data_IF_781637000117
#
_entry.id   IF_781637000117
#
_cell.length_a   1.000
_cell.length_b   1.000
_cell.length_c   1.000
_cell.angle_alpha   90.00
_cell.angle_beta   90.00
_cell.angle_gamma   90.00
#
_symmetry.space_group_name_H-M   'P 1'
#
loop_
_entity.id
_entity.type
_entity.pdbx_description
1 polymer ?
#
# COMPACT_ATOMS: atom_id res chain seq x y z
N UNK A 1 -6.94 -40.65 12.45
CA UNK A 1 -7.35 -39.06 12.24
C UNK A 1 -8.60 -37.87 12.85
N UNK A 2 -8.49 -37.51 14.24
CA UNK A 2 -8.65 -36.69 14.26
C UNK A 2 -9.21 -35.10 13.46
N UNK A 3 -10.44 -34.95 13.14
CA UNK A 3 -10.86 -33.43 12.50
C UNK A 3 -10.43 -32.75 13.31
N UNK A 4 -9.22 -31.82 13.94
CA UNK A 4 -9.44 -30.38 14.42
C UNK A 4 -10.22 -29.36 13.83
N UNK A 5 -11.86 -28.97 14.45
CA UNK A 5 -12.94 -28.62 13.73
C UNK A 5 -11.94 -26.80 14.14
N UNK A 6 -11.97 -26.34 13.30
CA UNK A 6 -11.40 -24.93 13.41
C UNK A 6 -12.23 -24.00 14.39
N UNK A 7 -11.91 -23.84 15.10
CA UNK A 7 -12.96 -22.80 16.18
C UNK A 7 -13.17 -21.61 15.43
N UNK A 8 -14.77 -21.17 15.53
CA UNK A 8 -14.90 -20.05 15.23
C UNK A 8 -14.04 -19.01 15.55
N UNK A 9 -14.04 -17.67 14.84
CA UNK A 9 -13.02 -16.27 15.47
C UNK A 9 -13.84 -16.08 17.17
N UNK A 10 -15.38 -15.79 17.13
CA UNK A 10 -15.48 -15.54 18.27
C UNK A 10 -15.25 -16.89 19.57
N UNK A 11 -14.90 -18.08 19.15
CA UNK A 11 -14.32 -19.19 20.35
C UNK A 11 -13.42 -18.84 20.64
N UNK A 12 -12.47 -18.39 19.49
CA UNK A 12 -10.96 -17.64 19.72
C UNK A 12 -10.94 -16.66 20.70
N UNK A 13 -11.54 -15.33 20.04
CA UNK A 13 -11.51 -14.30 20.76
C UNK A 13 -11.94 -15.26 22.52
N UNK A 14 -13.07 -15.36 22.94
CA UNK A 14 -13.27 -16.04 24.21
C UNK A 14 -12.13 -16.70 24.73
N UNK A 15 -11.93 -17.81 23.80
CA UNK A 15 -10.76 -18.23 24.45
C UNK A 15 -9.18 -17.46 25.07
N UNK A 16 -8.91 -16.63 24.35
CA UNK A 16 -8.27 -15.72 24.37
C UNK A 16 -7.89 -14.72 25.58
N UNK A 17 -9.15 -14.27 25.69
CA UNK A 17 -9.82 -12.82 26.12
C UNK A 17 -10.73 -13.38 27.21
N UNK A 18 -11.52 -14.05 27.51
CA UNK A 18 -12.64 -14.31 28.19
C UNK A 18 -12.26 -13.42 29.77
N UNK A 19 -12.72 -12.11 29.73
CA UNK A 19 -13.10 -11.18 30.91
C UNK A 19 -12.04 -11.14 31.80
N UNK A 20 -10.95 -11.15 30.91
CA UNK A 20 -9.39 -10.89 31.75
C UNK A 20 -9.10 -9.15 30.84
N UNK A 21 -8.40 -8.77 31.49
CA UNK A 21 -7.91 -7.13 31.01
C UNK A 21 -6.55 -8.14 29.89
N UNK A 22 -6.71 -7.06 29.04
CA UNK A 22 -5.70 -7.41 28.27
C UNK A 22 -4.70 -5.81 27.79
N UNK A 23 -3.81 -5.85 27.31
CA UNK A 23 -3.04 -4.86 26.88
C UNK A 23 -2.93 -4.20 25.69
N UNK A 24 -2.80 -3.03 25.35
CA UNK A 24 -3.26 -3.18 23.44
C UNK A 24 -1.97 -3.84 22.84
N UNK A 25 -0.75 -3.90 23.28
CA UNK A 25 -0.16 -4.70 22.75
C UNK A 25 -0.46 -6.04 22.47
N UNK A 26 -1.32 -6.79 23.50
CA UNK A 26 -2.05 -8.49 23.33
C UNK A 26 -3.10 -8.22 22.27
N UNK A 27 -4.04 -6.90 22.43
CA UNK A 27 -4.53 -7.00 21.03
C UNK A 27 -4.28 -6.57 20.24
N UNK A 28 -3.45 -6.01 19.68
CA UNK A 28 -2.88 -5.78 18.27
C UNK A 28 -2.12 -7.32 17.89
N UNK A 29 -0.90 -7.57 18.75
CA UNK A 29 -0.80 -9.03 18.43
C UNK A 29 -1.72 -10.28 18.02
N UNK A 30 -2.76 -10.14 18.46
CA UNK A 30 -4.16 -11.30 18.12
C UNK A 30 -4.47 -11.07 16.51
N UNK A 31 -4.86 -9.54 17.08
CA UNK A 31 -5.53 -9.08 15.48
C UNK A 31 -4.68 -9.57 14.75
N UNK A 32 -3.59 -9.22 14.60
CA UNK A 32 -2.31 -9.57 13.49
C UNK A 32 -2.23 -10.83 12.98
N UNK A 33 -2.29 -11.65 13.65
CA UNK A 33 -2.34 -13.34 13.81
C UNK A 33 -3.68 -14.10 13.27
N UNK A 34 -4.74 -13.29 13.51
CA UNK A 34 -5.73 -13.61 12.81
C UNK A 34 -6.51 -12.74 12.10
N UNK A 35 -5.90 -12.32 10.92
CA UNK A 35 -6.12 -11.75 9.73
C UNK A 35 -6.89 -10.44 9.93
N UNK A 36 -6.95 -9.54 11.25
CA UNK A 36 -7.77 -8.41 11.36
C UNK A 36 -7.58 -7.30 10.59
N UNK A 37 -8.19 -6.55 10.32
CA UNK A 37 -8.23 -4.93 9.56
C UNK A 37 -7.40 -4.30 10.45
N UNK A 38 -8.47 -3.88 11.26
CA UNK A 38 -8.16 -2.86 12.22
C UNK A 38 -8.29 -3.21 13.85
N UNK A 39 -8.04 -2.31 14.73
CA UNK A 39 -8.64 -2.65 16.32
C UNK A 39 -8.90 -0.93 16.45
N UNK A 40 -10.23 -1.40 17.25
CA UNK A 40 -10.77 -0.13 17.59
C UNK A 40 -10.66 0.39 19.11
N UNK A 41 -10.26 1.28 19.59
CA UNK A 41 -10.14 0.94 21.27
C UNK A 41 -10.96 2.99 21.73
N UNK A 42 -11.95 2.70 22.56
CA UNK A 42 -12.37 3.78 23.17
C UNK A 42 -11.86 3.55 25.32
N UNK A 43 -11.07 4.58 25.83
CA UNK A 43 -11.23 4.27 26.86
C UNK A 43 -12.55 4.00 27.57
N UNK A 44 -12.53 3.28 28.78
CA UNK A 44 -13.56 3.11 29.46
C UNK A 44 -15.03 1.89 28.49
N UNK A 45 -14.67 1.74 27.58
CA UNK A 45 -15.20 0.76 26.60
C UNK A 45 -14.52 -0.36 26.02
N UNK A 46 -15.33 -1.61 25.48
CA UNK A 46 -14.85 -2.58 25.13
C UNK A 46 -14.08 -2.41 23.49
N UNK A 47 -12.78 -3.25 23.97
CA UNK A 47 -12.35 -2.72 22.08
C UNK A 47 -13.32 -3.67 21.13
N UNK A 48 -12.93 -3.34 19.94
CA UNK A 48 -13.71 -4.24 19.00
C UNK A 48 -12.27 -4.60 17.64
N UNK A 49 -12.96 -5.28 16.97
CA UNK A 49 -11.68 -5.70 15.81
C UNK A 49 -12.72 -5.53 14.73
N UNK A 50 -12.02 -5.19 13.62
CA UNK A 50 -12.74 -5.69 12.37
C UNK A 50 -11.81 -6.78 11.49
N UNK A 51 -12.31 -7.69 11.04
CA UNK A 51 -12.19 -8.56 10.10
C UNK A 51 -12.89 -9.40 9.02
N UNK A 52 -12.44 -9.28 7.83
CA UNK A 52 -13.01 -9.50 6.76
C UNK A 52 -14.34 -8.73 6.87
N UNK A 53 -14.38 -7.42 6.82
CA UNK A 53 -15.60 -6.44 6.69
C UNK A 53 -16.32 -6.40 8.18
N UNK A 54 -16.61 -7.25 8.87
CA UNK A 54 -17.45 -7.79 9.82
C UNK A 54 -17.01 -7.26 11.35
N UNK A 55 -16.97 -7.16 12.17
CA UNK A 55 -16.81 -6.22 13.55
C UNK A 55 -17.43 -6.95 14.87
N UNK A 56 -16.01 -7.34 15.70
CA UNK A 56 -16.19 -8.16 16.61
C UNK A 56 -15.76 -7.17 18.04
N UNK A 57 -16.29 -7.48 19.00
CA UNK A 57 -16.45 -7.20 20.41
C UNK A 57 -15.50 -8.08 21.19
N UNK A 58 -14.18 -7.76 21.77
CA UNK A 58 -13.11 -8.22 21.80
C UNK A 58 -13.87 -8.98 23.63
N UNK A 59 -14.05 -9.70 24.31
CA UNK A 59 -14.75 -10.31 25.42
C UNK A 59 -13.23 -9.97 26.67
N UNK A 60 -12.82 -9.75 26.60
CA UNK A 60 -12.21 -8.73 27.69
C UNK A 60 -12.50 -7.65 28.69
N UNK A 61 -11.91 -7.30 29.48
CA UNK A 61 -12.43 -6.10 30.19
C UNK A 61 -12.92 -5.01 29.19
N UNK A 62 -13.85 -3.69 29.87
CA UNK A 62 -13.50 -2.69 29.19
C UNK A 62 -11.98 -1.36 29.04
N UNK A 63 -11.46 -1.13 28.00
CA UNK A 63 -9.95 -0.62 28.25
C UNK A 63 -10.24 0.59 29.26
N UNK A 64 -9.05 0.17 29.93
CA UNK A 64 -9.35 0.74 31.12
C UNK A 64 -8.14 1.93 31.05
N UNK A 65 -8.31 3.19 31.65
CA UNK A 65 -6.95 4.52 31.92
C UNK A 65 -6.01 4.43 32.21
N UNK A 66 -5.56 3.18 32.89
CA UNK A 66 -4.12 2.63 33.17
C UNK A 66 -3.22 1.88 32.26
N UNK A 67 -4.12 0.60 31.51
CA UNK A 67 -4.25 0.21 29.68
C UNK A 67 -3.58 1.19 28.82
N UNK A 68 -4.53 1.94 29.15
CA UNK A 68 -4.23 3.28 27.65
C UNK A 68 -2.55 4.36 28.19
N UNK A 69 -2.55 4.43 29.68
CA UNK A 69 -1.77 5.06 29.90
C UNK A 69 0.01 4.59 29.61
N UNK A 70 -0.50 2.93 30.07
CA UNK A 70 0.70 1.90 29.68
C UNK A 70 1.23 2.62 28.08
N UNK A 71 0.38 1.91 27.21
CA UNK A 71 0.29 2.42 25.51
C UNK A 71 0.84 3.62 25.08
N UNK A 72 0.11 4.69 25.87
CA UNK A 72 0.83 5.99 25.28
C UNK A 72 2.60 6.37 25.96
N UNK A 73 2.47 5.65 27.02
CA UNK A 73 3.99 6.02 27.93
C UNK A 73 5.00 5.26 26.90
N UNK A 74 4.77 4.38 26.12
CA UNK A 74 5.52 3.29 25.55
C UNK A 74 5.57 3.81 23.62
N UNK A 75 4.37 4.60 23.52
CA UNK A 75 4.88 5.07 21.64
C UNK A 75 4.60 6.37 21.60
N UNK A 76 3.66 6.44 22.63
CA UNK A 76 3.82 8.58 22.22
C UNK A 76 4.64 9.37 23.04
N UNK A 77 5.84 9.41 21.85
CA UNK A 77 7.22 10.52 22.70
C UNK A 77 6.49 11.94 23.34
N UNK A 78 7.09 12.25 24.27
CA UNK A 78 6.66 13.44 25.08
C UNK A 78 6.24 14.59 23.98
N UNK A 79 6.89 15.57 23.09
CA UNK A 79 7.03 16.12 22.68
C UNK A 79 6.07 15.88 21.34
N UNK A 80 5.31 14.49 20.84
CA UNK A 80 4.20 14.19 20.39
C UNK A 80 3.15 14.25 21.16
N UNK A 81 3.27 14.05 22.57
CA UNK A 81 1.91 14.19 23.89
C UNK A 81 1.77 15.66 23.28
N UNK A 82 2.57 16.62 23.78
CA UNK A 82 1.98 18.13 23.81
C UNK A 82 1.66 18.17 22.61
N UNK A 83 1.84 17.92 21.18
CA UNK A 83 1.25 17.63 19.87
C UNK A 83 -0.42 16.86 20.24
N UNK A 84 -0.51 16.63 20.69
CA UNK A 84 -1.67 15.22 21.09
C UNK A 84 -2.43 15.89 21.49
N UNK A 85 -1.84 16.50 22.55
CA UNK A 85 -2.98 17.06 23.68
C UNK A 85 -3.30 18.47 22.99
N UNK A 86 -2.74 18.96 22.50
CA UNK A 86 -3.12 20.85 22.16
C UNK A 86 -3.86 20.21 20.49
N UNK A 87 -3.61 19.34 19.92
CA UNK A 87 -4.41 19.14 18.05
C UNK A 87 -5.66 18.40 18.19
N UNK A 88 -5.85 17.88 19.50
CA UNK A 88 -6.62 16.77 20.02
C UNK A 88 -6.62 15.29 18.97
N UNK A 89 -5.24 15.18 18.27
CA UNK A 89 -5.27 14.02 17.59
C UNK A 89 -4.22 13.57 17.35
N UNK A 90 -3.48 12.70 16.74
CA UNK A 90 -2.22 12.41 16.39
C UNK A 90 -1.88 10.74 15.92
N UNK A 91 -1.32 11.39 14.55
CA UNK A 91 -1.11 10.17 13.33
C UNK A 91 0.00 9.28 13.70
N UNK A 92 0.38 7.94 13.50
CA UNK A 92 1.72 7.73 14.25
C UNK A 92 2.09 6.07 13.96
N UNK A 93 3.30 5.67 13.69
CA UNK A 93 3.53 4.50 13.46
C UNK A 93 3.71 3.47 14.38
N UNK A 94 3.05 2.68 14.96
CA UNK A 94 3.62 1.28 16.29
C UNK A 94 4.27 0.30 15.53
N UNK A 95 5.44 -0.06 16.45
CA UNK A 95 5.93 -1.49 16.10
C UNK A 95 5.77 -1.75 17.79
N UNK A 96 5.20 -3.15 17.56
CA UNK A 96 5.13 -4.25 18.56
C UNK A 96 6.07 -5.28 18.48
N UNK A 97 6.99 -5.62 19.47
CA UNK A 97 7.64 -6.73 19.76
C UNK A 97 7.09 -7.78 19.73
N UNK A 98 6.80 -9.13 19.03
CA UNK A 98 5.99 -10.75 19.45
C UNK A 98 7.12 -11.27 20.19
N UNK A 99 6.53 -11.82 21.49
CA UNK A 99 6.97 -12.70 22.37
C UNK A 99 7.63 -13.85 21.18
N UNK A 100 8.88 -14.77 21.74
CA UNK A 100 9.10 -15.58 21.05
C UNK A 100 8.01 -17.20 21.02
N UNK A 101 7.55 -17.23 22.51
CA UNK A 101 6.69 -18.29 22.03
C UNK A 101 5.08 -17.95 21.49
N UNK A 102 4.85 -16.87 21.12
CA UNK A 102 3.68 -16.38 19.87
C UNK A 102 3.85 -16.35 18.66
N UNK A 103 5.49 -16.45 17.80
CA UNK A 103 5.86 -16.31 17.18
C UNK A 103 5.35 -17.36 16.38
N UNK A 104 4.99 -17.10 14.83
CA UNK A 104 4.67 -18.13 13.95
C UNK A 104 6.12 -18.47 12.87
N UNK A 105 6.18 -19.13 12.59
CA UNK A 105 7.25 -19.17 11.31
C UNK A 105 7.47 -18.27 10.22
N UNK A 106 6.29 -18.12 9.78
CA UNK A 106 5.54 -17.24 8.93
C UNK A 106 5.67 -15.46 8.95
N UNK A 107 5.98 -15.51 10.34
CA UNK A 107 5.40 -13.94 10.74
C UNK A 107 7.29 -13.22 11.44
N UNK A 108 7.37 -11.49 11.38
CA UNK A 108 8.61 -11.21 12.08
C UNK A 108 8.66 -11.09 13.55
N UNK A 109 9.43 -10.91 14.09
CA UNK A 109 9.50 -10.50 15.43
C UNK A 109 8.77 -9.22 16.04
N UNK A 110 8.30 -8.37 14.88
CA UNK A 110 7.84 -7.50 14.96
C UNK A 110 6.58 -7.15 14.10
N UNK A 111 5.75 -6.70 14.95
CA UNK A 111 4.02 -6.16 14.01
C UNK A 111 3.80 -4.90 14.25
N UNK A 112 3.73 -4.23 12.61
CA UNK A 112 3.74 -2.79 12.51
C UNK A 112 2.13 -2.03 12.70
N UNK A 113 1.47 -0.94 13.03
CA UNK A 113 0.43 -0.49 13.07
C UNK A 113 0.54 0.87 12.60
N UNK A 114 -0.09 1.54 11.78
CA UNK A 114 -0.80 2.59 11.69
C UNK A 114 -2.29 3.17 12.77
N UNK A 115 -1.62 4.17 13.83
CA UNK A 115 -2.47 4.33 14.90
C UNK A 115 -2.93 5.69 14.35
N UNK A 116 -4.53 6.00 14.56
CA UNK A 116 -4.84 7.31 14.56
C UNK A 116 -5.32 7.75 16.59
N UNK A 117 -4.69 8.46 16.61
CA UNK A 117 -5.23 8.89 18.22
C UNK A 117 -6.40 9.77 17.96
N UNK A 118 -7.18 10.12 18.87
CA UNK A 118 -8.38 11.24 18.89
C UNK A 118 -8.59 10.76 20.49
N UNK A 119 -9.64 11.92 20.30
CA UNK A 119 -10.65 12.23 21.65
C UNK A 119 -12.21 12.01 21.13
N UNK A 120 -13.14 11.29 21.94
CA UNK A 120 -14.35 11.19 21.89
C UNK A 120 -14.95 11.62 23.14
N UNK A 121 -16.03 12.68 23.20
CA UNK A 121 -16.45 12.72 24.76
C UNK A 121 -15.89 12.71 25.75
N UNK A 122 -14.12 13.75 25.81
CA UNK A 122 -13.31 13.77 26.95
C UNK A 122 -12.16 12.61 26.76
N UNK A 123 -12.39 11.12 26.05
CA UNK A 123 -11.87 9.98 26.08
C UNK A 123 -10.80 9.85 25.29
N UNK A 124 -9.99 9.34 25.66
CA UNK A 124 -9.16 8.91 24.45
C UNK A 124 -9.39 7.98 23.43
N UNK A 125 -9.72 8.26 22.56
CA UNK A 125 -9.82 7.08 21.36
C UNK A 125 -8.62 6.70 20.49
N UNK A 126 -8.47 5.58 19.90
CA UNK A 126 -7.85 5.10 18.73
C UNK A 126 -8.38 4.10 17.54
N UNK A 127 -7.76 4.17 16.78
CA UNK A 127 -7.85 3.33 15.56
C UNK A 127 -6.69 2.81 15.09
N UNK A 128 -6.14 1.64 15.30
CA UNK A 128 -5.10 0.80 14.78
C UNK A 128 -5.29 -0.15 13.27
N UNK A 129 -4.86 0.62 12.24
CA UNK A 129 -4.54 -0.32 11.30
C UNK A 129 -3.75 -1.03 10.97
N UNK A 130 -3.62 -2.28 11.18
CA UNK A 130 -2.74 -3.81 10.72
C UNK A 130 -1.71 -3.51 9.91
N UNK A 131 -0.75 -3.39 9.73
CA UNK A 131 0.00 -3.41 9.09
C UNK A 131 0.44 -5.48 8.38
N UNK A 132 0.05 -6.36 7.37
CA UNK A 132 0.22 -7.52 7.37
C UNK A 132 2.12 -7.65 7.37
N UNK A 133 2.52 -8.34 8.08
CA UNK A 133 4.18 -8.52 8.62
C UNK A 133 4.31 -9.85 7.83
N UNK A 134 3.71 -10.50 6.95
CA UNK A 134 4.13 -11.59 5.71
C UNK A 134 4.43 -11.14 5.02
N UNK A 135 5.65 -11.70 4.41
CA UNK A 135 6.44 -11.14 2.75
C UNK A 135 5.18 -11.67 1.77
N UNK A 136 4.69 -10.70 1.06
CA UNK A 136 3.76 -11.03 0.03
C UNK A 136 4.30 -11.41 -1.26
N UNK A 137 4.24 -12.08 -2.09
CA UNK A 137 4.78 -11.63 -3.40
C UNK A 137 3.68 -12.40 -4.40
N UNK A 138 3.88 -12.30 -5.61
CA UNK A 138 2.73 -12.52 -6.14
C UNK A 138 2.32 -13.82 -6.58
N UNK A 139 3.11 -15.16 -5.72
CA UNK A 139 2.35 -16.22 -6.27
C UNK A 139 1.83 -16.73 -4.58
N UNK A 140 2.16 -15.86 -3.66
CA UNK A 140 1.22 -15.80 -2.35
C UNK A 140 -0.14 -14.98 -2.40
N UNK A 141 -0.15 -14.14 -2.94
CA UNK A 141 -1.58 -13.15 -3.33
C UNK A 141 -2.62 -13.85 -4.77
N UNK A 142 -1.77 -15.13 -5.56
CA UNK A 142 -2.33 -15.45 -6.68
C UNK A 142 -2.75 -14.58 -7.69
N UNK A 143 -1.80 -13.72 -8.00
CA UNK A 143 -2.12 -12.28 -8.78
C UNK A 143 -1.90 -12.86 -10.19
N UNK A 144 -2.49 -12.29 -11.29
CA UNK A 144 -2.95 -12.60 -12.52
C UNK A 144 -1.88 -12.66 -13.25
N UNK A 145 -1.72 -13.71 -14.17
CA UNK A 145 -0.13 -14.03 -14.27
C UNK A 145 0.32 -12.92 -15.06
N UNK A 146 -0.53 -13.20 -16.20
CA UNK A 146 -0.40 -11.88 -17.60
C UNK A 146 0.07 -10.61 -17.03
N UNK A 147 -0.42 -10.09 -16.12
CA UNK A 147 -0.28 -8.64 -15.71
C UNK A 147 1.20 -8.85 -14.23
N UNK A 148 1.27 -9.81 -13.98
CA UNK A 148 3.14 -9.89 -13.35
C UNK A 148 4.18 -10.06 -14.61
N UNK A 149 3.67 -10.50 -15.45
CA UNK A 149 4.31 -10.79 -16.74
C UNK A 149 4.60 -9.13 -17.41
N UNK A 150 3.57 -8.35 -17.33
CA UNK A 150 3.91 -7.09 -18.11
C UNK A 150 4.61 -6.54 -16.89
N UNK A 151 3.44 -6.72 -15.77
CA UNK A 151 5.16 -5.67 -14.80
C UNK A 151 6.60 -6.23 -14.88
N UNK A 152 6.74 -7.43 -14.86
CA UNK A 152 8.73 -7.82 -14.96
C UNK A 152 8.90 -6.84 -16.55
N UNK A 153 8.34 -7.03 -17.64
CA UNK A 153 8.45 -6.70 -18.35
C UNK A 153 8.84 -5.07 -18.47
N UNK A 154 7.91 -4.42 -17.86
CA UNK A 154 7.75 -2.92 -17.52
C UNK A 154 9.20 -2.58 -16.36
N UNK A 155 9.42 -3.70 -15.49
CA UNK A 155 10.62 -3.23 -14.89
C UNK A 155 11.60 -3.71 -15.23
N UNK A 156 12.26 -4.01 -16.40
CA UNK A 156 13.34 -4.57 -16.96
C UNK A 156 13.62 -3.23 -17.71
N UNK A 157 13.17 -2.08 -17.79
CA UNK A 157 13.02 -0.79 -18.57
C UNK A 157 14.52 0.05 -17.16
N UNK A 158 14.89 0.91 -18.05
CA UNK A 158 16.14 1.70 -17.08
C UNK A 158 15.40 2.90 -16.86
N UNK A 159 14.23 3.54 -17.24
CA UNK A 159 13.63 4.81 -16.81
C UNK A 159 12.18 4.79 -17.55
N UNK A 160 11.10 5.42 -16.54
CA UNK A 160 9.47 5.49 -16.88
C UNK A 160 8.82 5.62 -15.86
N UNK A 161 7.67 5.82 -16.21
CA UNK A 161 6.31 5.54 -14.88
C UNK A 161 5.81 4.46 -15.33
N UNK A 162 5.62 3.59 -13.48
CA UNK A 162 4.48 2.50 -13.59
C UNK A 162 3.92 3.18 -12.59
N UNK A 163 2.34 2.82 -12.68
CA UNK A 163 1.17 3.18 -11.92
C UNK A 163 0.54 2.64 -11.40
N UNK A 164 0.35 2.33 -10.63
CA UNK A 164 -0.58 1.37 -9.21
C UNK A 164 -1.98 2.27 -9.00
N UNK A 165 -3.43 1.70 -9.62
CA UNK A 165 -4.63 2.81 -9.05
C UNK A 165 -5.15 1.65 -8.69
N UNK A 166 -6.04 2.17 -7.81
CA UNK A 166 -7.22 1.43 -7.47
C UNK A 166 -7.52 3.12 -6.25
N UNK A 167 -9.21 2.38 -6.10
CA UNK A 167 -10.12 2.97 -4.67
C UNK A 167 -9.18 2.88 -3.28
N UNK A 168 -9.27 3.26 -2.19
CA UNK A 168 -8.53 3.08 -0.74
C UNK A 168 -9.36 2.09 -0.48
N UNK A 169 -8.05 1.20 -0.05
CA UNK A 169 -8.07 -0.62 0.19
C UNK A 169 -8.39 -1.15 -0.48
N UNK A 170 -8.44 -0.69 -2.13
CA UNK A 170 -7.85 -1.43 -3.17
C UNK A 170 -6.79 -2.25 -3.35
N UNK A 171 -5.53 -3.02 -2.48
CA UNK A 171 -4.83 -3.57 -2.17
C UNK A 171 -3.41 -2.90 -3.06
N UNK A 172 -3.36 -1.18 -3.76
CA UNK A 172 -2.57 -0.86 -4.35
C UNK A 172 -1.03 -1.23 -3.77
N UNK A 173 -0.46 -0.97 -2.50
CA UNK A 173 0.56 -1.22 -1.52
C UNK A 173 1.24 -2.69 -1.37
N UNK A 174 0.09 -3.61 -1.29
CA UNK A 174 0.01 -5.19 -1.51
C UNK A 174 0.57 -5.32 -2.64
N UNK A 175 0.01 -5.19 -3.78
CA UNK A 175 0.47 -5.31 -4.81
C UNK A 175 1.61 -5.06 -5.29
N UNK A 176 2.27 -3.83 -4.95
CA UNK A 176 3.68 -2.77 -4.86
C UNK A 176 4.40 -3.76 -4.32
N UNK A 177 4.39 -4.41 -2.77
CA UNK A 177 4.87 -5.21 -2.00
C UNK A 177 4.99 -6.66 -2.66
N UNK A 178 4.54 -7.25 -3.06
CA UNK A 178 4.53 -8.60 -4.02
C UNK A 178 5.41 -8.52 -5.05
N UNK A 179 5.41 -7.39 -5.87
CA UNK A 179 6.03 -6.90 -6.70
C UNK A 179 7.68 -6.60 -6.32
N UNK A 180 7.73 -5.97 -5.83
CA UNK A 180 9.18 -6.16 -5.36
C UNK A 180 10.10 -6.93 -4.63
N UNK A 181 8.94 -7.72 -3.75
CA UNK A 181 9.42 -9.22 -3.05
C UNK A 181 9.62 -10.20 -4.00
N UNK A 182 8.87 -10.29 -5.10
CA UNK A 182 8.87 -11.22 -6.13
C UNK A 182 10.01 -10.92 -6.83
N UNK A 183 10.58 -9.89 -7.29
CA UNK A 183 11.62 -9.32 -8.49
C UNK A 183 12.60 -8.98 -7.48
N UNK A 184 12.75 -9.18 -6.61
CA UNK A 184 14.15 -8.61 -5.68
C UNK A 184 14.82 -9.50 -5.12
N UNK A 185 14.69 -11.04 -5.57
CA UNK A 185 14.95 -12.68 -5.06
C UNK A 185 16.18 -12.56 -5.98
N UNK A 186 17.14 -12.70 -5.58
CA UNK A 186 18.65 -13.41 -5.66
C UNK A 186 18.52 -14.09 -7.80
N UNK A 187 18.97 -13.66 -8.27
CA UNK A 187 18.95 -13.84 -9.65
C UNK A 187 17.65 -13.47 -10.74
N UNK A 188 16.67 -12.49 -10.17
CA UNK A 188 15.54 -12.27 -10.48
C UNK A 188 15.78 -10.69 -11.00
N UNK A 189 14.87 -9.80 -11.61
CA UNK A 189 15.34 -8.52 -12.45
C UNK A 189 15.37 -7.32 -11.88
N UNK A 190 15.06 -7.65 -10.59
CA UNK A 190 15.62 -6.55 -9.80
C UNK A 190 17.29 -6.69 -8.96
N UNK A 191 17.98 -7.68 -9.50
CA UNK A 191 19.10 -7.74 -8.90
C UNK A 191 20.05 -7.28 -9.50
N UNK A 192 20.94 -6.45 -8.49
CA UNK A 192 21.71 -5.48 -8.64
C UNK A 192 21.54 -3.85 -8.73
N UNK A 193 20.00 -3.78 -8.20
CA UNK A 193 20.18 -2.62 -8.36
C UNK A 193 19.72 -1.55 -6.88
N UNK A 194 19.67 -0.21 -6.95
CA UNK A 194 19.08 0.09 -5.69
C UNK A 194 17.54 0.99 -6.14
N UNK A 195 17.29 1.27 -5.07
CA UNK A 195 15.88 1.65 -4.74
C UNK A 195 15.94 2.62 -3.70
N UNK A 196 14.95 2.97 -3.67
CA UNK A 196 14.79 4.31 -2.65
C UNK A 196 13.41 4.25 -3.09
N UNK A 197 12.53 4.47 -1.65
CA UNK A 197 10.65 4.44 -1.45
C UNK A 197 10.76 6.04 -0.65
N UNK A 198 9.37 6.44 -0.77
CA UNK A 198 9.13 7.70 -0.47
C UNK A 198 7.43 7.60 0.13
N UNK A 199 7.29 7.24 1.23
CA UNK A 199 5.80 6.36 1.51
C UNK A 199 5.26 7.24 3.27
N UNK A 200 4.19 7.51 2.53
CA UNK A 200 3.11 8.08 3.82
C UNK A 200 2.07 7.27 4.27
N UNK A 201 1.70 6.29 5.38
CA UNK A 201 3.28 6.08 5.83
C UNK A 201 4.09 4.60 5.43
N UNK A 202 5.19 4.59 5.64
CA UNK A 202 5.77 3.02 4.84
C UNK A 202 4.65 1.63 5.61
N UNK A 203 4.08 1.35 4.53
CA UNK A 203 3.52 0.06 5.36
C UNK A 203 4.17 -1.38 5.07
N UNK A 204 4.86 -1.40 4.00
CA UNK A 204 5.76 -2.99 3.79
C UNK A 204 7.07 -2.61 4.70
N UNK A 205 7.80 -3.09 5.12
CA UNK A 205 9.02 -3.63 5.24
C UNK A 205 9.48 -4.01 4.23
N UNK A 206 11.00 -3.87 3.67
CA UNK A 206 11.43 -4.43 2.51
C UNK A 206 13.13 -4.63 3.13
N UNK A 207 13.60 -6.04 3.00
CA UNK A 207 15.06 -6.33 3.44
C UNK A 207 15.90 -6.17 2.04
N UNK A 208 17.27 -5.51 2.43
CA UNK A 208 18.03 -5.50 1.66
C UNK A 208 18.48 -6.86 1.18
N UNK A 209 19.50 -7.41 0.36
CA UNK A 209 19.83 -8.41 0.07
C UNK A 209 21.10 -7.95 -0.19
N UNK A 210 21.97 -9.40 -0.94
CA UNK A 210 23.84 -9.05 -0.92
C UNK A 210 23.89 -8.29 -2.42
N UNK A 211 22.37 -8.19 -2.89
CA UNK A 211 22.81 -7.59 -4.73
C UNK A 211 21.40 -6.48 -4.85
N UNK A 212 20.39 -6.29 -3.88
CA UNK A 212 19.38 -5.33 -3.82
C UNK A 212 19.23 -4.65 -2.31
N UNK A 213 19.73 -3.26 -2.97
CA UNK A 213 19.75 -2.46 -2.07
C UNK A 213 18.46 -1.55 -1.68
N UNK A 214 17.30 -1.67 -0.77
CA UNK A 214 16.28 -0.60 -0.62
C UNK A 214 16.35 0.59 0.35
N UNK A 215 16.39 1.82 0.36
CA UNK A 215 16.03 2.56 1.35
C UNK A 215 14.91 2.79 1.26
N UNK A 216 14.19 2.83 2.40
CA UNK A 216 12.48 3.45 2.59
C UNK A 216 12.41 4.93 3.28
N UNK A 217 12.04 5.44 2.83
CA UNK A 217 11.74 6.90 3.82
C UNK A 217 10.48 7.18 3.66
N UNK A 218 9.71 7.63 5.18
CA UNK A 218 8.10 8.53 5.67
C UNK A 218 8.37 9.69 5.35
N UNK A 219 6.98 10.22 5.06
CA UNK A 219 6.38 11.52 5.21
C UNK A 219 6.51 11.61 7.03
N UNK A 220 7.05 12.90 7.29
CA UNK A 220 7.00 13.44 8.49
C UNK A 220 7.99 13.19 9.12
N UNK A 221 9.01 12.21 8.98
CA UNK A 221 9.95 11.71 9.80
C UNK A 221 11.49 11.97 8.19
N UNK A 222 11.47 11.44 7.58
CA UNK A 222 12.81 11.62 6.28
C UNK A 222 12.21 12.96 5.65
N UNK A 223 10.77 13.25 4.62
CA UNK A 223 10.98 14.15 3.95
C UNK A 223 9.58 15.13 4.81
N UNK A 224 9.13 16.12 3.95
CA UNK A 224 7.92 16.53 4.02
C UNK A 224 6.71 16.87 2.95
N UNK A 225 7.44 16.94 1.92
CA UNK A 225 6.32 16.19 0.58
C UNK A 225 7.20 15.50 -0.76
N UNK A 226 6.22 15.04 -0.98
CA UNK A 226 6.97 13.77 -1.66
C UNK A 226 7.69 14.15 -3.14
N UNK A 227 7.39 15.78 -3.60
CA UNK A 227 7.90 16.23 -4.47
C UNK A 227 9.30 16.72 -4.31
N UNK A 228 9.79 16.89 -2.78
CA UNK A 228 11.35 17.38 -2.22
C UNK A 228 11.67 16.27 -1.94
N UNK A 229 10.93 14.66 -1.43
CA UNK A 229 11.45 13.48 -1.33
C UNK A 229 12.25 12.89 -2.12
N UNK A 230 11.41 13.33 -3.47
CA UNK A 230 12.33 12.67 -5.13
C UNK A 230 13.37 13.24 -5.49
N UNK A 231 13.63 14.81 -5.20
CA UNK A 231 15.02 15.43 -5.65
C UNK A 231 15.88 15.19 -4.45
N UNK A 232 15.75 14.66 -3.20
CA UNK A 232 16.70 13.94 -2.65
C UNK A 232 16.99 13.08 -2.73
N UNK A 233 15.95 11.68 -3.24
CA UNK A 233 15.88 10.53 -3.63
C UNK A 233 17.05 10.21 -4.89
N UNK A 234 17.15 11.29 -5.99
CA UNK A 234 17.95 11.30 -6.76
C UNK A 234 19.64 11.32 -6.86
N UNK A 235 19.79 11.89 -5.23
CA UNK A 235 21.33 12.23 -5.20
C UNK A 235 21.57 10.89 -4.78
N UNK A 236 20.77 9.73 -4.47
CA UNK A 236 21.02 8.42 -3.50
C UNK A 236 21.49 7.55 -5.17
N UNK A 237 21.28 8.12 -6.25
CA UNK A 237 21.91 7.53 -7.66
C UNK A 237 20.25 6.44 -7.68
N UNK A 238 19.45 6.12 -7.22
CA UNK A 238 18.60 4.90 -7.30
C UNK A 238 18.69 4.61 -9.03
N UNK A 239 18.06 2.77 -9.13
CA UNK A 239 17.84 2.36 -10.31
C UNK A 239 15.76 2.73 -10.24
N UNK A 240 15.77 2.57 -9.22
CA UNK A 240 14.32 3.00 -9.39
C UNK A 240 13.62 4.14 -7.61
N UNK A 241 12.88 4.61 -8.39
CA UNK A 241 12.19 5.59 -6.96
C UNK A 241 10.37 5.22 -6.88
N UNK A 242 10.10 4.53 -5.48
CA UNK A 242 8.67 4.28 -5.57
C UNK A 242 8.49 5.47 -4.65
N UNK A 243 7.75 6.08 -5.37
CA UNK A 243 6.73 7.29 -4.83
C UNK A 243 5.35 6.45 -4.03
N UNK A 244 4.69 6.79 -2.97
CA UNK A 244 3.95 6.35 -2.33
C UNK A 244 2.84 6.50 -3.02
N UNK A 245 2.44 7.97 -3.28
CA UNK A 245 1.52 8.39 -4.16
C UNK A 245 1.73 9.45 -4.69
N UNK A 246 1.00 9.84 -6.00
CA UNK A 246 0.88 11.07 -6.03
C UNK A 246 -0.34 11.55 -6.39
N UNK A 247 -0.88 12.95 -5.84
CA UNK A 247 -1.93 13.66 -5.69
C UNK A 247 -2.11 14.41 -6.26
N UNK A 248 -1.49 15.57 -7.12
CA UNK A 248 -1.00 16.78 -7.11
C UNK A 248 -0.23 17.11 -8.64
N UNK A 249 0.03 17.95 -9.32
CA UNK A 249 0.27 18.71 -10.57
C UNK A 249 1.99 18.27 -9.96
N UNK A 250 2.23 19.24 -9.01
CA UNK A 250 3.95 18.77 -7.84
C UNK A 250 4.32 17.64 -8.56
N UNK A 251 3.70 16.69 -7.25
CA UNK A 251 4.23 15.18 -7.71
C UNK A 251 4.21 14.71 -8.76
N UNK A 252 3.22 14.94 -10.15
CA UNK A 252 3.33 14.41 -11.17
C UNK A 252 4.70 14.55 -11.66
N UNK A 253 5.02 16.32 -12.05
CA UNK A 253 5.58 16.95 -12.26
C UNK A 253 6.89 15.80 -12.02
N UNK A 254 7.09 15.62 -10.52
CA UNK A 254 8.46 15.15 -10.30
C UNK A 254 8.70 13.92 -10.54
N UNK A 255 7.74 13.35 -10.78
CA UNK A 255 7.98 11.64 -11.02
C UNK A 255 8.11 11.81 -12.65
N UNK A 256 7.85 12.73 -13.37
CA UNK A 256 7.60 13.05 -14.61
C UNK A 256 9.90 13.25 -15.04
N UNK A 257 10.19 14.06 -14.05
CA UNK A 257 11.70 14.50 -14.20
C UNK A 257 12.26 13.43 -13.65
N UNK A 258 12.16 12.94 -12.37
CA UNK A 258 12.62 11.13 -12.26
C UNK A 258 12.87 10.50 -13.18
N UNK A 259 11.80 10.08 -14.35
CA UNK A 259 11.77 9.75 -15.67
C UNK A 259 12.55 9.78 -16.52
N UNK A 260 12.51 11.04 -16.18
CA UNK A 260 13.52 11.84 -17.63
C UNK A 260 14.77 11.42 -17.61
N UNK A 261 14.98 11.84 -16.62
CA UNK A 261 16.72 11.82 -15.77
C UNK A 261 17.03 10.37 -15.58
N UNK A 262 16.36 9.58 -16.14
CA UNK A 262 16.78 8.21 -16.52
C UNK A 262 16.45 7.18 -15.33
N UNK A 263 15.54 7.45 -14.46
CA UNK A 263 15.10 6.59 -13.06
C UNK A 263 13.78 6.08 -13.74
N UNK A 264 13.65 4.72 -13.27
CA UNK A 264 12.52 3.98 -12.93
C UNK A 264 11.80 4.66 -11.94
N UNK A 265 10.22 5.13 -11.96
CA UNK A 265 8.93 5.50 -11.15
C UNK A 265 8.08 4.36 -11.14
N UNK A 266 8.17 3.99 -9.76
CA UNK A 266 6.87 3.28 -9.38
C UNK A 266 5.98 4.51 -8.35
N UNK A 267 4.52 3.93 -8.18
CA UNK A 267 3.94 5.28 -7.40
C UNK A 267 2.37 4.51 -7.76
N UNK A 268 1.59 4.99 -6.73
CA UNK A 268 0.33 4.62 -6.88
C UNK A 268 -0.64 6.32 -7.04
N UNK A 269 -1.87 5.89 -7.38
CA UNK A 269 -2.81 6.59 -7.91
C UNK A 269 -4.13 6.28 -7.44
N UNK A 270 -5.54 7.57 -6.87
CA UNK A 270 -6.84 7.07 -6.74
C UNK A 270 -7.55 7.31 -8.05
N UNK A 271 -7.54 6.22 -8.96
CA UNK A 271 -8.54 5.73 -9.59
C UNK A 271 -8.98 4.58 -9.94
N UNK A 272 -10.22 4.75 -10.76
CA UNK A 272 -11.23 3.20 -10.62
C UNK A 272 -10.72 2.13 -11.92
N UNK A 273 -10.39 2.86 -12.53
CA UNK A 273 -9.80 2.56 -13.83
C UNK A 273 -8.80 3.03 -14.37
N UNK A 274 -8.21 2.16 -15.49
CA UNK A 274 -6.99 2.35 -16.38
C UNK A 274 -7.60 3.88 -17.45
N UNK A 275 -8.46 4.07 -17.71
CA UNK A 275 -9.08 4.51 -18.76
C UNK A 275 -9.56 6.12 -17.95
N UNK A 276 -9.74 5.65 -16.27
CA UNK A 276 -10.12 7.03 -15.18
C UNK A 276 -8.75 7.51 -15.11
N UNK A 277 -7.79 6.63 -14.62
CA UNK A 277 -6.13 7.11 -14.07
C UNK A 277 -5.75 8.12 -15.13
N UNK A 278 -5.51 7.69 -16.36
CA UNK A 278 -5.35 8.00 -17.38
C UNK A 278 -5.91 9.47 -17.52
N UNK A 279 -7.32 9.87 -18.05
CA UNK A 279 -7.85 10.74 -17.64
C UNK A 279 -7.66 12.06 -16.81
N UNK A 280 -7.61 11.35 -15.38
CA UNK A 280 -7.56 12.49 -14.78
C UNK A 280 -5.85 12.97 -14.25
N UNK A 281 -5.13 12.19 -14.78
CA UNK A 281 -3.50 12.16 -15.09
C UNK A 281 -3.14 13.75 -15.71
N UNK A 282 -4.03 13.15 -16.99
CA UNK A 282 -3.75 14.46 -18.06
C UNK A 282 -4.85 15.88 -17.14
N UNK A 283 -5.76 15.59 -17.07
CA UNK A 283 -6.31 16.69 -16.60
C UNK A 283 -5.78 17.70 -15.72
N UNK A 284 -4.79 17.33 -14.39
CA UNK A 284 -3.98 17.75 -13.83
C UNK A 284 -2.89 18.50 -14.68
N UNK A 285 -2.31 18.01 -15.73
CA UNK A 285 -1.24 18.44 -16.55
C UNK A 285 -1.69 19.39 -17.56
N UNK A 286 -3.22 19.75 -17.65
CA UNK A 286 -3.75 20.96 -18.55
C UNK A 286 -3.58 20.25 -19.84
N UNK A 287 -3.54 19.18 -20.10
CA UNK A 287 -3.80 18.03 -21.31
C UNK A 287 -3.15 18.37 -22.70
N UNK A 288 -2.29 19.68 -22.72
CA UNK A 288 -1.84 19.96 -23.85
C UNK A 288 -0.74 20.76 -23.53
N UNK A 289 -0.24 20.76 -21.97
CA UNK A 289 1.30 20.94 -21.67
C UNK A 289 2.36 19.86 -21.82
N UNK A 290 3.47 20.29 -22.48
CA UNK A 290 4.90 19.87 -22.71
C UNK A 290 4.91 18.45 -21.14
N UNK A 291 4.06 18.84 -20.75
CA UNK A 291 4.32 17.89 -19.30
C UNK A 291 3.59 16.15 -19.62
N UNK A 292 2.35 16.75 -20.01
CA UNK A 292 1.64 15.91 -20.85
C UNK A 292 2.02 14.80 -21.82
N UNK A 293 2.86 15.52 -22.93
CA UNK A 293 3.66 14.88 -23.61
C UNK A 293 4.64 13.77 -22.94
N UNK A 294 5.58 14.74 -21.99
CA UNK A 294 6.43 13.61 -21.34
C UNK A 294 6.06 12.43 -20.55
N UNK A 295 5.01 12.71 -19.80
CA UNK A 295 4.00 11.46 -18.95
C UNK A 295 4.20 10.71 -20.47
N UNK A 296 3.30 11.01 -21.17
CA UNK A 296 2.98 9.89 -22.56
C UNK A 296 4.11 9.03 -22.84
N UNK A 297 5.35 9.72 -23.29
CA UNK A 297 6.42 9.76 -23.93
C UNK A 297 7.18 8.41 -22.81
N UNK A 298 6.79 8.73 -21.26
CA UNK A 298 7.79 7.66 -20.30
C UNK A 298 6.55 6.75 -19.81
N UNK A 299 5.60 6.88 -19.63
CA UNK A 299 4.48 5.54 -19.19
C UNK A 299 5.17 4.54 -19.60
N UNK A 300 5.00 3.13 -18.77
CA UNK A 300 5.43 2.34 -19.12
C UNK A 300 4.24 1.69 -18.85
N UNK A 301 3.79 1.22 -17.84
CA UNK A 301 2.00 1.02 -18.09
C UNK A 301 1.42 1.52 -16.66
N UNK A 302 -0.10 1.52 -16.92
CA UNK A 302 -1.15 1.49 -15.50
C UNK A 302 -1.52 0.24 -15.63
N UNK A 303 -1.61 -0.17 -14.02
CA UNK A 303 -2.28 -1.38 -13.56
C UNK A 303 -3.85 -0.64 -12.43
N UNK A 304 -4.60 -0.84 -12.87
CA UNK A 304 -6.14 -0.82 -12.81
C UNK A 304 -6.56 -1.66 -11.05
N UNK A 305 -6.72 -1.83 -9.98
CA UNK A 305 -7.22 -3.35 -9.40
C UNK A 305 -8.54 -3.15 -8.48
N UNK A 306 -9.19 -3.85 -8.04
CA UNK A 306 -10.18 -4.01 -7.31
C UNK A 306 -9.97 -5.27 -6.26
N UNK A 307 -10.37 -4.68 -5.21
CA UNK A 307 -10.64 -6.16 -4.31
C UNK A 307 -12.11 -6.17 -4.11
N UNK A 308 -12.74 -7.09 -4.40
CA UNK A 308 -14.16 -7.60 -3.83
C UNK A 308 -14.32 -8.30 -3.01
N UNK A 309 -15.13 -7.75 -1.84
CA UNK A 309 -15.09 -8.96 -0.88
C UNK A 309 -15.75 -9.97 -1.00
N UNK A 310 -15.62 -11.26 -0.15
CA UNK A 310 -16.16 -13.07 -0.11
C UNK A 310 -15.99 -12.59 1.05
N UNK A 311 -16.81 -13.90 1.45
CA UNK A 311 -17.25 -14.27 2.85
C UNK A 311 -15.90 -14.60 3.76
N UNK A 312 -14.62 -15.36 3.13
CA UNK A 312 -13.87 -15.63 3.59
C UNK A 312 -12.64 -15.46 3.11
N UNK A 313 -11.99 -14.65 2.08
CA UNK A 313 -11.17 -13.66 1.30
C UNK A 313 -11.74 -12.87 0.03
N UNK A 314 -10.96 -12.15 -0.67
CA UNK A 314 -11.15 -11.31 -2.04
C UNK A 314 -10.60 -12.32 -2.70
N UNK A 315 -11.19 -11.34 -4.28
CA UNK A 315 -11.23 -11.55 -5.45
C UNK A 315 -10.63 -10.49 -5.71
N UNK A 316 -9.82 -10.88 -6.54
CA UNK A 316 -8.90 -9.35 -7.47
C UNK A 316 -9.12 -9.49 -8.88
N UNK A 317 -9.60 -8.21 -9.00
CA UNK A 317 -10.27 -7.78 -10.57
C UNK A 317 -9.37 -6.79 -10.94
N UNK A 318 -8.30 -7.19 -11.72
CA UNK A 318 -7.26 -6.04 -12.60
C UNK A 318 -7.29 -5.63 -13.73
N UNK A 319 -7.42 -5.13 -14.22
CA UNK A 319 -7.51 -4.23 -15.93
C UNK A 319 -5.69 -3.72 -16.00
N UNK A 320 -5.31 -3.29 -17.13
CA UNK A 320 -4.31 -3.03 -17.14
C UNK A 320 -3.78 -2.63 -18.74
N UNK A 321 -2.81 -1.57 -19.03
CA UNK A 321 -2.13 -0.97 -19.81
C UNK A 321 -1.12 -1.24 -19.94
N UNK A 322 -0.32 -1.79 -21.15
CA UNK A 322 1.01 -1.73 -21.35
C UNK A 322 1.11 -0.15 -22.41
N UNK A 323 2.48 0.60 -22.74
CA UNK A 323 2.08 1.62 -23.25
C UNK A 323 3.29 1.66 -24.07
N UNK A 324 2.86 0.34 -25.07
CA UNK A 324 3.70 0.51 -26.26
C UNK A 324 4.28 1.72 -27.39
N UNK A 325 4.95 1.14 -28.08
CA UNK A 325 5.22 2.24 -29.14
C UNK A 325 4.37 2.96 -30.24
N UNK A 326 3.26 2.23 -30.10
CA UNK A 326 2.01 2.70 -31.10
C UNK A 326 1.07 2.88 -30.24
N UNK A 327 0.78 2.66 -29.03
CA UNK A 327 -0.36 3.55 -28.10
C UNK A 327 0.37 4.76 -27.97
N UNK A 328 1.61 4.89 -27.14
CA UNK A 328 2.09 5.91 -26.95
C UNK A 328 2.00 7.07 -28.26
N UNK A 329 2.33 6.52 -29.68
CA UNK A 329 2.15 7.72 -30.72
C UNK A 329 0.60 8.18 -31.18
N UNK A 330 -0.30 6.56 -31.05
CA UNK A 330 -1.78 7.11 -31.37
C UNK A 330 -2.10 8.65 -30.46
N UNK A 331 -1.82 8.22 -28.98
CA UNK A 331 -2.20 9.51 -28.08
C UNK A 331 -1.27 10.34 -28.22
N UNK A 332 0.08 10.87 -28.39
CA UNK A 332 0.51 11.94 -28.60
C UNK A 332 0.05 12.46 -30.19
N UNK A 333 -0.20 11.57 -31.24
CA UNK A 333 -0.54 12.10 -32.55
C UNK A 333 -2.55 12.78 -32.28
N UNK A 334 -2.69 12.30 -31.76
CA UNK A 334 -4.25 12.34 -31.01
C UNK A 334 -4.31 13.80 -30.42
N UNK A 335 -3.52 14.27 -29.33
CA UNK A 335 -3.21 15.27 -28.81
C UNK A 335 -2.91 16.93 -29.43
N UNK A 336 -1.33 16.10 -30.52
CA UNK A 336 -1.22 16.98 -31.61
C UNK A 336 -1.98 17.67 -32.48
N UNK A 337 -3.16 16.86 -32.96
CA UNK A 337 -4.25 17.21 -33.43
C UNK A 337 -5.21 17.96 -32.60
N UNK A 338 -5.28 18.09 -31.83
CA UNK A 338 -6.38 19.14 -30.98
C UNK A 338 -7.41 17.69 -30.73
N UNK A 339 -7.30 16.34 -30.98
CA UNK A 339 -8.29 15.40 -30.69
C UNK A 339 -8.56 15.43 -29.41
N UNK A 340 -10.02 15.09 -29.10
CA UNK A 340 -10.70 14.99 -27.93
C UNK A 340 -10.17 13.72 -27.05
N UNK A 341 -9.54 14.25 -26.04
CA UNK A 341 -8.62 13.23 -25.07
C UNK A 341 -9.39 11.53 -24.64
N UNK A 342 -10.37 12.29 -24.23
CA UNK A 342 -11.76 10.88 -24.39
C UNK A 342 -11.71 9.66 -25.41
N UNK A 343 -12.03 10.63 -26.29
CA UNK A 343 -12.09 9.61 -27.06
C UNK A 343 -10.82 8.74 -27.60
N UNK A 344 -9.69 9.61 -27.81
CA UNK A 344 -8.61 8.84 -27.91
C UNK A 344 -8.60 7.39 -26.98
N UNK A 345 -8.69 7.98 -25.44
CA UNK A 345 -8.57 6.90 -24.24
C UNK A 345 -9.92 5.55 -24.90
N UNK A 346 -10.85 6.29 -25.37
CA UNK A 346 -12.17 5.04 -25.44
C UNK A 346 -11.39 4.12 -26.39
N UNK A 347 -10.98 4.63 -28.13
CA UNK A 347 -10.40 4.06 -29.13
C UNK A 347 -9.48 3.18 -28.54
N UNK A 348 -8.68 3.61 -27.43
CA UNK A 348 -7.02 2.40 -27.23
C UNK A 348 -7.86 1.72 -26.01
N UNK A 349 -9.06 2.13 -25.19
CA UNK A 349 -9.44 0.63 -24.53
C UNK A 349 -10.30 -0.45 -25.17
N UNK A 350 -11.16 -0.05 -26.11
CA UNK A 350 -11.92 -0.68 -26.97
C UNK A 350 -10.75 -1.75 -27.81
N UNK A 351 -9.69 -1.05 -28.34
CA UNK A 351 -8.78 -2.02 -29.22
C UNK A 351 -8.39 -3.34 -28.81
N UNK A 352 -8.93 -4.29 -28.91
CA UNK A 352 -8.38 -5.93 -28.63
C UNK A 352 -6.57 -5.90 -29.15
N UNK A 353 -6.49 -5.33 -29.93
CA UNK A 353 -4.91 -5.65 -30.35
C UNK A 353 -4.28 -5.03 -29.09
N UNK A 354 -4.85 -3.80 -28.29
CA UNK A 354 -3.76 -3.59 -27.24
C UNK A 354 -4.07 -4.53 -26.30
N UNK A 355 -2.96 -5.01 -25.25
CA UNK A 355 -2.49 -5.53 -24.39
C UNK A 355 -3.17 -4.65 -22.75
N UNK A 356 -4.82 -5.00 -23.38
CA UNK A 356 -5.54 -4.69 -22.05
C UNK A 356 -6.03 -6.16 -21.66
N UNK A 357 -5.90 -6.60 -20.53
CA UNK A 357 -6.60 -7.24 -19.72
C UNK A 357 -7.69 -7.11 -19.02
N UNK A 358 -9.03 -7.77 -18.35
CA UNK A 358 -9.36 -8.16 -17.41
C UNK A 358 -9.79 -8.98 -16.95
N UNK A 359 -8.63 -9.52 -15.39
CA UNK A 359 -8.88 -10.99 -14.81
C UNK A 359 -9.45 -11.00 -13.62
N UNK A 360 -10.29 -11.26 -13.39
CA UNK A 360 -10.96 -11.69 -12.04
C UNK A 360 -10.31 -12.97 -11.36
N UNK A 361 -9.70 -13.23 -10.03
CA UNK A 361 -8.87 -14.46 -9.31
C UNK A 361 -8.93 -13.89 -7.75
N UNK A 362 -8.68 -14.90 -7.59
CA UNK A 362 -8.68 -15.32 -6.09
C UNK A 362 -7.66 -14.15 -5.32
N UNK A 363 -7.97 -13.76 -4.39
CA UNK A 363 -6.89 -12.83 -3.56
C UNK A 363 -6.74 -13.71 -2.71
N UNK A 364 -5.48 -14.73 -2.58
CA UNK A 364 -5.44 -15.34 -1.24
C UNK A 364 -4.67 -13.99 -0.56
N UNK A 365 -5.42 -14.04 0.41
CA UNK A 365 -4.31 -13.55 1.36
C UNK A 365 -3.46 -14.80 1.74
N UNK A 366 -2.62 -14.25 2.09
CA UNK A 366 -1.39 -15.51 2.37
C UNK A 366 -1.93 -15.94 3.74
N UNK A 367 -2.21 -17.16 3.75
CA UNK A 367 -2.56 -17.99 4.60
C UNK A 367 -1.44 -17.85 5.42
#
# INVERSE_FOLDING_TARGET
>A
MAFKIALSFEEELKKEFNKRTASIEELLIFATQHDCSDLYIKVTEYPYLSRYGNIYRVPCTPTSKDVWSTFADLYVSNERNDGYVHNKQLDLSVEVYVPEEKLDKDYTSKYRYRCALGFSEEKNVATFRMIKPKKITFDTINYPKQCAEMLEKSLKEKSGIIIFSAQTGGGKSSTMAACINTFSQKGRILDNTVWVTMEDPIEYRFESTDSFKITQKEMGEDFREFADGIKVALREHPNCILVGEIRDKYSISSAIEASRTGHLTMTTFHADDVAGTLRRLLYHLDNSSDLTYDLIANMRCIVSQHLIPQADRYLVDVEYLYFSPTIKRTILNGLKNGDNINSIIDDIMSNKEFINSKEVRNWESAE
#
